data_IF_142603338838
#
_entry.id   IF_142603338838
#
_cell.length_a   1.000
_cell.length_b   1.000
_cell.length_c   1.000
_cell.angle_alpha   90.00
_cell.angle_beta   90.00
_cell.angle_gamma   90.00
#
_symmetry.space_group_name_H-M   'P 1'
#
loop_
_entity.id
_entity.type
_entity.pdbx_description
1 polymer ?
#
# COMPACT_ATOMS: atom_id res chain seq x y z
N UNK A 1 17.05 12.33 -6.57
CA UNK A 1 15.95 12.29 -5.67
C UNK A 1 15.68 10.59 -5.75
N UNK A 2 15.74 9.73 -5.04
CA UNK A 2 15.54 8.51 -4.92
C UNK A 2 14.08 8.32 -4.35
N UNK A 3 13.33 8.05 -4.96
CA UNK A 3 12.20 7.63 -4.14
C UNK A 3 11.25 6.49 -4.05
N UNK A 4 11.13 5.69 -3.45
CA UNK A 4 11.12 4.06 -3.24
C UNK A 4 9.49 4.03 -2.73
N UNK A 5 9.02 3.25 -4.15
CA UNK A 5 7.49 2.58 -3.28
C UNK A 5 7.57 1.18 -3.64
N UNK A 6 6.68 1.19 -2.76
CA UNK A 6 5.56 -0.58 -2.95
C UNK A 6 4.80 -1.05 -3.03
N UNK A 7 3.73 -1.71 -3.44
CA UNK A 7 2.55 -1.77 -3.60
C UNK A 7 2.20 -2.97 -3.45
N UNK A 8 1.41 -3.55 -2.64
CA UNK A 8 0.51 -4.68 -2.73
C UNK A 8 -1.08 -4.77 -3.25
N UNK A 9 -1.39 -5.89 -3.56
CA UNK A 9 -3.09 -5.75 -4.11
C UNK A 9 -3.15 -7.54 -3.35
N UNK A 10 -4.07 -7.00 -2.69
CA UNK A 10 -4.40 -8.15 -2.19
C UNK A 10 -5.76 -9.17 -2.42
N UNK A 11 -6.07 -10.28 -2.41
CA UNK A 11 -6.78 -11.12 -2.91
C UNK A 11 -8.38 -10.77 -3.06
N UNK A 12 -8.70 -9.97 -1.64
CA UNK A 12 -10.01 -9.27 -0.92
C UNK A 12 -10.40 -7.84 -1.84
N UNK A 13 -9.51 -7.62 -2.93
CA UNK A 13 -9.53 -6.38 -3.75
C UNK A 13 -8.98 -5.37 -3.36
N UNK A 14 -8.23 -4.87 -2.06
CA UNK A 14 -7.18 -3.70 -1.84
C UNK A 14 -6.01 -3.68 -2.27
N UNK A 15 -5.68 -2.13 -2.42
CA UNK A 15 -4.16 -2.17 -3.09
C UNK A 15 -4.01 -1.31 -2.38
N UNK A 16 -2.67 -1.09 -1.90
CA UNK A 16 -1.88 0.24 -0.96
C UNK A 16 -0.86 -0.30 -1.19
N UNK A 17 0.04 1.16 -1.76
CA UNK A 17 0.68 1.86 -1.92
C UNK A 17 1.43 2.78 -0.78
N UNK A 18 2.71 2.35 -0.39
CA UNK A 18 3.35 3.37 0.50
C UNK A 18 5.18 3.72 -0.14
N UNK A 19 5.00 5.02 0.26
CA UNK A 19 6.18 5.80 -0.53
C UNK A 19 7.03 6.14 0.87
N UNK A 20 8.03 6.37 0.46
CA UNK A 20 8.96 6.89 1.51
C UNK A 20 9.10 8.47 1.81
N UNK A 21 8.54 9.34 0.61
CA UNK A 21 9.12 10.86 0.20
C UNK A 21 7.73 11.35 -0.15
N UNK A 22 6.84 10.81 -0.61
CA UNK A 22 5.16 11.06 -1.31
C UNK A 22 4.30 10.70 -0.40
N UNK A 23 2.97 10.79 -0.98
CA UNK A 23 1.65 10.37 -0.46
C UNK A 23 1.38 8.68 -0.72
N UNK A 24 1.07 8.40 0.62
CA UNK A 24 0.67 7.10 0.71
C UNK A 24 -0.84 7.02 0.14
N UNK A 25 -0.91 5.70 -0.39
CA UNK A 25 -2.26 5.24 -0.90
C UNK A 25 -3.29 4.25 -0.39
N UNK A 26 -4.50 4.01 -0.85
CA UNK A 26 -4.91 2.80 -0.45
C UNK A 26 -6.57 3.00 -1.13
N UNK A 27 -6.50 2.06 -2.19
CA UNK A 27 -7.74 2.06 -3.04
C UNK A 27 -8.65 0.79 -2.77
N UNK A 28 -10.09 0.65 -2.76
CA UNK A 28 -10.68 -0.47 -2.97
C UNK A 28 -11.58 -0.73 -4.49
N UNK A 29 -10.58 -1.72 -5.32
CA UNK A 29 -10.57 -2.02 -6.59
C UNK A 29 -12.39 -2.51 -6.28
N UNK A 30 -12.81 -3.00 -5.88
CA UNK A 30 -14.25 -3.72 -6.14
C UNK A 30 -15.24 -2.54 -6.34
N UNK A 31 -14.92 -1.38 -5.77
CA UNK A 31 -15.90 -0.10 -5.46
C UNK A 31 -15.32 0.85 -6.59
N UNK A 32 -14.21 0.89 -6.74
CA UNK A 32 -12.99 1.86 -7.32
C UNK A 32 -12.43 1.44 -8.35
N UNK A 33 -12.75 0.59 -9.26
CA UNK A 33 -11.62 -0.08 -10.38
C UNK A 33 -10.43 0.76 -10.62
N UNK A 34 -10.96 2.00 -10.88
CA UNK A 34 -10.11 2.98 -11.66
C UNK A 34 -8.82 3.69 -10.56
N UNK A 35 -9.13 3.42 -9.45
CA UNK A 35 -8.23 3.98 -8.35
C UNK A 35 -8.19 5.83 -8.36
N UNK A 36 -9.60 5.84 -8.17
CA UNK A 36 -9.88 7.89 -8.39
C UNK A 36 -10.15 8.25 -7.15
N UNK A 37 -10.32 7.21 -5.65
CA UNK A 37 -10.84 7.78 -4.68
C UNK A 37 -9.53 6.92 -3.72
N UNK A 38 -8.51 8.39 -2.90
CA UNK A 38 -7.57 7.56 -2.34
C UNK A 38 -8.25 7.37 -0.96
N UNK A 39 -8.10 6.82 -0.42
CA UNK A 39 -8.66 6.49 1.48
C UNK A 39 -8.01 6.40 2.30
N UNK A 40 -6.33 6.35 1.79
CA UNK A 40 -5.46 6.14 3.04
C UNK A 40 -6.36 7.14 4.48
N UNK A 41 -5.98 8.37 3.89
CA UNK A 41 -6.21 9.72 5.25
C UNK A 41 -7.32 9.44 5.33
N UNK A 42 -8.01 8.54 5.57
CA UNK A 42 -10.09 8.74 5.41
C UNK A 42 -9.44 8.60 7.54
N UNK A 43 -8.72 7.58 7.59
CA UNK A 43 -8.74 6.92 8.85
C UNK A 43 -10.22 6.20 9.36
N UNK A 44 -10.06 5.61 8.09
CA UNK A 44 -11.51 4.82 8.11
C UNK A 44 -10.66 3.35 8.31
N UNK A 45 -9.66 2.95 7.47
CA UNK A 45 -9.36 1.39 7.36
C UNK A 45 -8.04 1.11 7.75
N UNK A 46 -7.68 1.62 9.00
CA UNK A 46 -6.45 1.37 9.60
C UNK A 46 -6.05 -0.19 9.36
N UNK A 47 -7.04 -1.34 9.98
CA UNK A 47 -6.74 -2.61 9.78
C UNK A 47 -6.01 -3.05 8.94
N UNK A 48 -6.73 -2.46 7.61
CA UNK A 48 -6.36 -3.09 5.81
C UNK A 48 -5.08 -2.31 5.65
N UNK A 49 -4.69 -1.25 6.17
CA UNK A 49 -3.79 -0.43 5.91
C UNK A 49 -2.26 -1.29 6.68
N UNK A 50 -2.50 -1.74 8.03
CA UNK A 50 -1.81 -2.37 8.89
C UNK A 50 -1.58 -3.88 7.97
N UNK A 51 -2.14 -4.95 7.66
CA UNK A 51 -2.39 -6.24 6.84
C UNK A 51 -1.38 -5.77 5.78
N UNK A 52 -1.65 -4.95 4.68
CA UNK A 52 -1.12 -4.36 3.26
C UNK A 52 0.49 -4.24 3.79
N UNK A 53 0.59 -3.52 4.87
CA UNK A 53 2.37 -3.29 5.53
C UNK A 53 2.78 -4.19 6.00
N UNK A 54 2.01 -4.97 6.25
CA UNK A 54 2.47 -6.10 7.16
C UNK A 54 3.09 -7.16 5.70
N UNK A 55 2.26 -7.42 4.76
CA UNK A 55 2.33 -8.26 3.33
C UNK A 55 3.53 -7.16 2.57
N UNK A 56 3.68 -5.84 2.53
CA UNK A 56 5.14 -5.37 1.72
C UNK A 56 6.41 -5.81 2.93
N UNK A 57 6.24 -5.75 4.06
CA UNK A 57 7.17 -5.91 4.62
C UNK A 57 7.56 -7.47 5.00
N UNK A 58 7.00 -8.27 4.74
CA UNK A 58 7.16 -9.70 4.97
C UNK A 58 7.69 -9.71 2.96
N UNK A 59 7.27 -9.26 2.09
CA UNK A 59 7.52 -9.57 0.92
C UNK A 59 9.29 -8.73 0.80
N UNK A 60 9.41 -7.35 1.24
CA UNK A 60 10.74 -7.13 0.94
C UNK A 60 11.96 -7.96 1.97
N UNK A 61 11.51 -8.78 3.37
CA UNK A 61 12.43 -9.57 3.81
C UNK A 61 12.82 -10.82 3.28
N UNK A 62 11.51 -11.55 2.25
CA UNK A 62 11.67 -12.55 1.63
C UNK A 62 12.33 -12.55 0.20
N UNK A 63 12.53 -11.07 -0.69
CA UNK A 63 13.56 -10.07 -1.38
C UNK A 63 14.75 -9.75 -1.26
N UNK A 64 14.94 -9.64 0.18
CA UNK A 64 16.05 -9.19 0.41
C UNK A 64 16.17 -7.63 0.01
N UNK A 65 15.13 -7.08 0.19
CA UNK A 65 14.89 -5.46 -0.66
C UNK A 65 14.68 -4.33 0.90
N UNK A 66 16.10 -3.67 0.09
CA UNK A 66 16.36 -2.75 1.87
C UNK A 66 15.72 -1.29 1.03
N UNK A 67 14.73 -0.91 0.28
CA UNK A 67 14.31 0.08 -0.12
C UNK A 67 13.39 0.26 0.59
N UNK A 68 13.56 1.53 1.33
CA UNK A 68 12.62 1.93 2.36
C UNK A 68 11.21 2.40 2.24
N UNK A 69 10.23 2.62 3.06
CA UNK A 69 8.86 3.02 2.84
C UNK A 69 7.90 3.08 3.63
#
# INVERSE_FOLDING_TARGET
>A
MEESTRAVVTSDGWKLCLRDQDFNELYNLKGDPIEAHNLYYTGTYDAVIARGRDEIHRWQETTDDHLKI
#
